data_IF_102689719115
#
_entry.id   IF_102689719115
#
_cell.length_a   1.000
_cell.length_b   1.000
_cell.length_c   1.000
_cell.angle_alpha   90.00
_cell.angle_beta   90.00
_cell.angle_gamma   90.00
#
_symmetry.space_group_name_H-M   'P 1'
#
loop_
_entity.id
_entity.type
_entity.pdbx_description
1 polymer ?
#
# COMPACT_ATOMS: atom_id res chain seq x y z
N UNK A 1 -12.40 -3.82 -30.31
CA UNK A 1 -13.85 -4.57 -29.22
C UNK A 1 -13.09 -4.44 -27.99
N UNK A 2 -13.91 -3.87 -27.18
CA UNK A 2 -13.24 -4.07 -25.38
C UNK A 2 -14.46 -5.06 -25.11
N UNK A 3 -13.30 -5.74 -23.93
CA UNK A 3 -14.34 -6.64 -23.28
C UNK A 3 -14.41 -6.42 -21.83
N UNK A 4 -15.78 -7.11 -21.10
CA UNK A 4 -16.01 -6.26 -19.85
C UNK A 4 -15.85 -7.90 -18.79
N UNK A 5 -14.87 -8.09 -18.43
CA UNK A 5 -14.65 -8.55 -17.22
C UNK A 5 -15.10 -8.07 -15.60
N UNK A 6 -15.75 -8.90 -15.27
CA UNK A 6 -16.03 -8.36 -14.06
C UNK A 6 -15.37 -9.31 -12.99
N UNK A 7 -14.65 -8.95 -11.84
CA UNK A 7 -13.70 -9.40 -11.04
C UNK A 7 -14.91 -9.91 -9.68
N UNK A 8 -14.49 -10.26 -8.79
CA UNK A 8 -15.17 -10.88 -7.24
C UNK A 8 -14.99 -9.30 -6.52
N UNK A 9 -15.99 -8.87 -6.56
CA UNK A 9 -16.15 -8.06 -5.68
C UNK A 9 -17.66 -7.48 -4.79
N UNK A 10 -16.88 -6.52 -3.67
CA UNK A 10 -17.65 -6.22 -2.15
C UNK A 10 -17.43 -5.07 -1.79
N UNK A 11 -18.15 -4.65 -0.22
CA UNK A 11 -17.14 -3.53 0.45
C UNK A 11 -16.30 -4.64 1.59
N UNK A 12 -15.11 -3.77 1.62
CA UNK A 12 -14.45 -4.05 3.11
C UNK A 12 -14.53 -5.17 4.21
N UNK A 13 -15.77 -4.82 4.53
CA UNK A 13 -16.07 -5.97 5.59
C UNK A 13 -16.49 -7.26 4.63
N UNK A 14 -16.91 -7.57 3.76
CA UNK A 14 -17.15 -8.52 3.31
C UNK A 14 -16.48 -9.42 2.36
N UNK A 15 -15.49 -8.47 1.72
CA UNK A 15 -14.11 -9.06 0.76
C UNK A 15 -12.98 -9.36 1.82
N UNK A 16 -13.19 -8.25 2.94
CA UNK A 16 -12.31 -8.84 4.21
C UNK A 16 -12.10 -10.10 4.90
N UNK A 17 -13.45 -11.14 4.82
CA UNK A 17 -13.76 -11.95 5.77
C UNK A 17 -13.19 -13.06 4.13
N UNK A 18 -13.92 -13.03 3.20
CA UNK A 18 -13.57 -14.00 2.00
C UNK A 18 -11.88 -14.05 1.92
N UNK A 19 -11.50 -15.54 1.53
CA UNK A 19 -10.14 -15.98 1.08
C UNK A 19 -10.08 -16.15 -0.14
N UNK A 20 -9.61 -15.02 -0.87
CA UNK A 20 -9.06 -14.92 -2.58
C UNK A 20 -8.58 -16.26 -2.70
N UNK A 21 -8.05 -17.06 -4.27
CA UNK A 21 -7.75 -18.06 -4.59
C UNK A 21 -5.88 -17.34 -4.90
N UNK A 22 -4.98 -17.83 -4.71
CA UNK A 22 -3.77 -17.48 -5.28
C UNK A 22 -3.28 -17.10 -6.82
N UNK A 23 -3.33 -15.44 -7.02
CA UNK A 23 -3.79 -15.02 -8.09
C UNK A 23 -5.03 -14.44 -8.72
N UNK A 24 -6.39 -14.78 -7.55
CA UNK A 24 -7.08 -14.28 -8.17
C UNK A 24 -7.34 -12.91 -7.34
N UNK A 25 -8.34 -12.04 -8.42
CA UNK A 25 -8.45 -10.39 -8.22
C UNK A 25 -9.57 -9.98 -7.93
N UNK A 26 -9.56 -9.67 -6.92
CA UNK A 26 -10.70 -9.07 -6.27
C UNK A 26 -10.47 -7.93 -5.94
N UNK A 27 -11.96 -6.83 -5.80
CA UNK A 27 -11.69 -5.60 -5.94
C UNK A 27 -12.84 -4.93 -4.30
N UNK A 28 -12.03 -4.26 -3.57
CA UNK A 28 -13.22 -3.81 -2.71
C UNK A 28 -13.84 -2.26 -3.12
N UNK A 29 -15.22 -2.32 -3.18
CA UNK A 29 -16.05 -1.18 -3.60
C UNK A 29 -15.65 -0.14 -2.91
N UNK A 30 -15.77 0.04 -1.51
CA UNK A 30 -15.85 0.77 -0.53
C UNK A 30 -16.14 0.15 1.00
N UNK A 31 -16.06 1.28 2.10
CA UNK A 31 -16.68 0.54 3.20
C UNK A 31 -17.52 1.49 3.59
N UNK A 32 -18.42 0.73 4.32
CA UNK A 32 -19.53 0.89 5.04
C UNK A 32 -19.19 1.40 6.72
N UNK A 33 -18.28 0.64 7.18
CA UNK A 33 -17.91 0.94 8.84
C UNK A 33 -16.85 1.93 9.37
N UNK A 34 -15.94 2.73 8.15
CA UNK A 34 -15.09 3.83 8.21
C UNK A 34 -15.34 4.55 6.86
N UNK A 35 -15.62 5.47 7.66
CA UNK A 35 -16.04 6.49 6.23
C UNK A 35 -14.50 6.92 5.51
N UNK A 36 -13.45 6.42 5.75
CA UNK A 36 -12.18 6.98 5.04
C UNK A 36 -12.08 5.40 3.71
N UNK A 37 -12.57 4.54 3.63
CA UNK A 37 -12.64 4.23 1.73
C UNK A 37 -13.74 4.37 1.01
N UNK A 38 -13.53 5.44 0.88
CA UNK A 38 -14.62 6.08 -0.74
C UNK A 38 -14.09 5.51 -2.09
N UNK A 39 -12.74 5.20 -2.02
CA UNK A 39 -12.37 4.62 -3.75
C UNK A 39 -12.26 3.19 -3.59
N UNK A 40 -12.17 2.45 -4.89
CA UNK A 40 -12.09 1.01 -5.06
C UNK A 40 -10.57 0.10 -5.15
N UNK A 41 -10.28 -0.55 -4.38
CA UNK A 41 -9.04 -0.99 -3.75
C UNK A 41 -8.98 -2.80 -4.36
N UNK A 42 -8.06 -2.87 -5.30
CA UNK A 42 -7.54 -3.88 -5.86
C UNK A 42 -6.90 -4.91 -5.19
N UNK A 43 -7.36 -6.50 -4.73
CA UNK A 43 -6.89 -7.47 -3.75
C UNK A 43 -6.37 -8.08 -5.14
N UNK A 44 -5.03 -8.75 -4.78
CA UNK A 44 -4.67 -10.20 -4.99
C UNK A 44 -4.55 -11.26 -3.70
N UNK A 45 -5.54 -11.99 -4.11
CA UNK A 45 -5.39 -13.61 -3.52
C UNK A 45 -4.09 -14.22 -3.38
N UNK A 46 -3.82 -14.77 -2.27
CA UNK A 46 -2.63 -15.53 -1.88
C UNK A 46 -2.65 -17.47 -1.35
N UNK A 47 -4.40 -17.10 -1.40
CA UNK A 47 -4.99 -18.81 -0.74
C UNK A 47 -4.94 -18.69 0.75
N UNK A 48 -4.23 -17.83 1.24
CA UNK A 48 -4.27 -18.06 2.75
C UNK A 48 -4.67 -16.85 3.66
N UNK A 49 -4.59 -15.81 3.52
CA UNK A 49 -5.02 -15.04 3.62
C UNK A 49 -6.67 -14.24 3.33
N UNK A 50 -7.30 -14.03 4.45
CA UNK A 50 -8.24 -13.11 4.11
C UNK A 50 -8.15 -11.89 3.52
N UNK A 51 -8.81 -11.28 2.46
CA UNK A 51 -8.88 -10.43 1.16
C UNK A 51 -7.28 -10.18 1.01
N UNK A 52 -6.99 -11.01 1.14
CA UNK A 52 -5.56 -11.20 -0.19
C UNK A 52 -4.53 -9.81 0.17
N UNK A 53 -3.72 -9.75 -0.47
CA UNK A 53 -3.09 -8.67 -0.77
C UNK A 53 -3.76 -7.26 -1.39
N UNK A 54 -3.62 -5.96 -0.62
CA UNK A 54 -3.89 -4.91 -1.67
C UNK A 54 -2.60 -4.63 -2.49
N UNK A 55 -3.36 -4.09 -3.34
CA UNK A 55 -2.43 -3.55 -4.79
C UNK A 55 -2.24 -2.56 -4.03
N UNK A 56 -1.21 -1.70 -4.13
CA UNK A 56 -0.35 -0.31 -3.87
C UNK A 56 -0.14 -0.42 -2.38
N UNK A 57 -0.34 -1.48 -1.50
CA UNK A 57 0.19 -1.46 0.14
C UNK A 57 1.78 -0.78 0.16
N UNK A 58 1.77 0.27 1.04
CA UNK A 58 2.77 0.62 1.66
C UNK A 58 4.14 -0.59 1.97
N UNK A 59 5.14 -1.07 1.48
CA UNK A 59 5.92 -1.86 1.42
C UNK A 59 6.87 -1.42 2.67
N UNK A 60 7.71 -2.54 3.71
CA UNK A 60 8.44 -2.12 4.60
C UNK A 60 9.46 -3.07 5.04
N UNK A 61 10.31 -2.80 5.79
CA UNK A 61 11.51 -3.73 6.07
C UNK A 61 12.80 -2.75 6.55
N UNK A 62 13.71 -3.48 6.74
CA UNK A 62 14.86 -2.82 7.52
C UNK A 62 15.63 -2.78 6.42
N UNK A 63 15.56 -2.99 5.02
CA UNK A 63 16.70 -2.15 4.08
C UNK A 63 15.59 -1.77 2.63
N UNK A 64 16.02 -1.15 2.43
CA UNK A 64 15.55 -0.66 1.10
C UNK A 64 15.67 -1.26 -0.04
N UNK A 65 15.08 -1.64 -0.46
CA UNK A 65 15.55 -2.37 -2.49
C UNK A 65 16.13 -1.66 -2.96
N UNK A 66 16.92 -2.28 -3.76
CA UNK A 66 17.69 -1.34 -4.48
C UNK A 66 16.98 -2.12 -6.16
N UNK A 67 16.62 -1.49 -6.85
CA UNK A 67 15.94 -0.96 -8.14
C UNK A 67 16.92 -0.92 -9.75
N UNK A 68 17.81 -0.43 -8.88
CA UNK A 68 18.38 0.05 -10.25
C UNK A 68 18.89 -0.58 -11.39
N UNK A 69 19.01 -2.23 -10.95
CA UNK A 69 19.20 -3.00 -12.13
C UNK A 69 18.39 -4.50 -12.29
N UNK A 70 17.90 -5.19 -13.20
CA UNK A 70 17.19 -5.86 -13.44
C UNK A 70 15.76 -5.52 -13.29
N UNK A 71 15.25 -4.64 -12.83
CA UNK A 71 13.86 -4.55 -12.45
C UNK A 71 13.08 -3.14 -13.86
N UNK A 72 11.60 -3.44 -13.85
CA UNK A 72 11.31 -2.55 -14.99
C UNK A 72 11.00 -1.32 -14.47
N UNK A 73 11.19 0.01 -15.45
CA UNK A 73 10.81 0.96 -14.86
C UNK A 73 8.95 1.72 -14.05
N UNK A 74 8.81 0.42 -14.52
CA UNK A 74 7.12 0.33 -14.14
C UNK A 74 7.06 0.27 -12.61
N UNK A 75 8.51 0.01 -11.97
CA UNK A 75 8.45 -0.13 -10.35
C UNK A 75 8.70 0.73 -9.62
N UNK A 76 9.07 2.15 -10.72
CA UNK A 76 9.30 3.47 -9.93
C UNK A 76 8.26 4.05 -8.83
N UNK A 77 8.34 5.00 -8.01
CA UNK A 77 7.11 5.12 -7.16
C UNK A 77 6.70 4.84 -6.15
N UNK A 78 7.18 3.33 -6.11
CA UNK A 78 6.40 2.45 -5.13
C UNK A 78 6.86 2.89 -3.98
N UNK A 79 6.29 2.91 -2.69
CA UNK A 79 6.79 3.68 -1.24
C UNK A 79 6.89 2.41 -0.61
N UNK A 80 7.97 2.77 -0.04
CA UNK A 80 8.98 1.50 0.88
C UNK A 80 8.98 2.89 2.85
N UNK A 81 8.59 1.63 3.56
CA UNK A 81 9.06 2.36 5.02
C UNK A 81 10.46 1.37 5.79
N UNK A 82 11.35 2.09 5.36
CA UNK A 82 13.06 1.86 5.97
C UNK A 82 12.77 2.10 7.38
N UNK A 83 12.58 0.62 8.16
CA UNK A 83 12.37 0.44 9.67
C UNK A 83 14.03 0.90 10.45
N UNK A 84 15.08 0.63 9.48
CA UNK A 84 16.46 1.06 9.95
C UNK A 84 16.49 2.31 9.97
N UNK A 85 15.90 3.20 8.87
CA UNK A 85 16.60 4.76 9.26
C UNK A 85 15.03 5.16 9.29
N UNK A 86 13.95 4.51 9.71
CA UNK A 86 12.76 5.46 10.19
C UNK A 86 12.36 6.53 8.80
N UNK A 87 12.58 6.25 7.59
CA UNK A 87 12.01 6.66 6.87
C UNK A 87 11.54 6.12 5.81
N UNK A 88 10.38 7.14 4.94
CA UNK A 88 9.17 6.74 4.00
C UNK A 88 10.38 7.22 2.73
N UNK A 89 10.33 6.13 1.91
CA UNK A 89 11.31 6.24 0.69
C UNK A 89 10.37 5.92 -0.31
N UNK A 90 10.95 6.65 -1.32
CA UNK A 90 10.26 6.89 -3.13
C UNK A 90 10.95 5.45 -4.03
N UNK A 91 10.49 4.45 -4.21
CA UNK A 91 11.61 3.62 -4.62
C UNK A 91 12.01 4.29 -6.42
N UNK A 92 13.10 3.81 -6.74
CA UNK A 92 13.58 4.78 -8.19
C UNK A 92 14.80 4.30 -8.68
N UNK A 93 14.73 3.77 -10.18
CA UNK A 93 15.69 3.40 -10.45
C UNK A 93 17.09 4.22 -10.56
N UNK A 94 16.85 5.41 -11.02
CA UNK A 94 18.23 6.09 -10.88
C UNK A 94 18.56 6.59 -9.12
N UNK A 95 18.22 5.78 -7.88
CA UNK A 95 18.23 5.88 -6.98
C UNK A 95 17.35 6.09 -6.10
N UNK A 96 16.84 5.62 -4.75
CA UNK A 96 15.69 5.87 -3.70
C UNK A 96 15.57 7.29 -3.70
N UNK A 97 14.46 7.88 -3.30
CA UNK A 97 14.59 9.52 -2.51
C UNK A 97 13.48 9.04 -1.36
N UNK A 98 14.56 9.71 -0.10
CA UNK A 98 13.55 10.06 1.30
C UNK A 98 12.81 11.28 1.22
N UNK A 99 11.54 10.47 1.28
CA UNK A 99 10.35 11.70 0.89
C UNK A 99 10.64 12.89 2.56
N UNK A 100 10.45 14.02 1.92
CA UNK A 100 10.95 15.18 2.98
C UNK A 100 8.91 15.59 3.39
N UNK A 101 8.68 15.35 4.74
CA UNK A 101 7.68 15.24 5.58
C UNK A 101 7.45 16.51 6.23
N UNK A 102 8.35 17.08 6.40
CA UNK A 102 8.89 18.23 7.52
C UNK A 102 7.74 19.22 6.90
N UNK A 103 7.01 20.13 6.24
CA UNK A 103 6.14 20.99 6.11
C UNK A 103 4.44 20.12 6.23
N UNK A 104 4.40 18.64 6.44
CA UNK A 104 3.47 18.35 6.83
C UNK A 104 3.28 18.08 8.32
N UNK A 105 3.98 18.24 8.98
CA UNK A 105 4.47 17.70 10.30
C UNK A 105 4.41 19.17 11.61
N UNK A 106 5.21 20.34 10.72
CA UNK A 106 5.43 21.41 11.60
C UNK A 106 4.89 22.66 11.67
N UNK A 107 3.05 22.64 10.99
CA UNK A 107 1.98 23.20 11.49
C UNK A 107 1.25 22.33 11.93
N UNK A 108 0.95 21.83 12.63
CA UNK A 108 0.12 20.97 13.30
C UNK A 108 0.84 21.37 14.97
N UNK A 109 -0.01 21.42 15.91
CA UNK A 109 -0.31 21.45 17.33
C UNK A 109 0.05 20.16 18.02
N UNK A 110 1.68 19.75 18.21
CA UNK A 110 1.19 18.28 18.79
C UNK A 110 0.92 18.73 20.12
N UNK A 111 -0.60 17.97 20.47
CA UNK A 111 -0.57 18.14 22.36
C UNK A 111 -0.70 16.71 22.28
N UNK A 112 -0.14 17.00 23.58
CA UNK A 112 0.19 15.48 24.53
C UNK A 112 1.59 14.93 25.41
N UNK A 113 2.14 14.20 25.69
CA UNK A 113 3.43 13.81 26.39
C UNK A 113 4.20 13.29 25.14
N UNK A 114 5.70 13.36 25.10
CA UNK A 114 6.16 12.72 23.70
C UNK A 114 7.32 12.27 24.82
N UNK A 115 7.64 11.35 24.85
CA UNK A 115 8.33 9.95 25.07
C UNK A 115 9.45 9.52 23.95
N UNK A 116 10.31 10.41 24.13
CA UNK A 116 11.85 10.27 23.21
C UNK A 116 12.56 8.94 24.32
N UNK A 117 12.66 7.92 23.53
CA UNK A 117 13.51 6.35 23.99
C UNK A 117 14.40 6.69 23.40
#
# INVERSE_FOLDING_TARGET
MAQIIKHRRGNAEELGTTTLYKGEMGVTTGSSVAGGLANPIVHIGDGANAGGFVVGRLQYGTSTPNISSGYNATLNDILFYNQHTNKLERLHQSGNESLDLSGNITSGTISGSIEIT
#
